data_IF_768680368466
#
_entry.id   IF_768680368466
#
_cell.length_a   1.000
_cell.length_b   1.000
_cell.length_c   1.000
_cell.angle_alpha   90.00
_cell.angle_beta   90.00
_cell.angle_gamma   90.00
#
_symmetry.space_group_name_H-M   'P 1'
#
loop_
_entity.id
_entity.type
_entity.pdbx_description
1 polymer ?
#
# COMPACT_ATOMS: atom_id res chain seq x y z
N UNK A 1 -23.86 -8.07 -1.32
CA UNK A 1 -22.96 -8.15 0.06
C UNK A 1 -21.52 -9.10 -0.21
N UNK A 2 -20.36 -8.57 0.29
CA UNK A 2 -19.18 -9.46 -0.04
C UNK A 2 -18.76 -9.83 0.90
N UNK A 3 -18.11 -11.26 0.90
CA UNK A 3 -17.29 -12.43 1.86
C UNK A 3 -16.10 -11.88 2.13
N UNK A 4 -15.53 -11.22 0.88
CA UNK A 4 -13.92 -10.31 1.21
C UNK A 4 -14.06 -9.41 0.49
N UNK A 5 -13.50 -8.16 0.84
CA UNK A 5 -12.85 -6.88 -0.04
C UNK A 5 -11.00 -6.93 -0.34
N UNK A 6 -10.68 -7.24 -1.38
CA UNK A 6 -9.33 -6.48 -2.08
C UNK A 6 -9.77 -5.32 -2.71
N UNK A 7 -9.09 -4.04 -2.07
CA UNK A 7 -8.56 -3.00 -2.23
C UNK A 7 -7.16 -2.79 -2.41
N UNK A 8 -6.82 -1.81 -3.93
CA UNK A 8 -5.43 -1.25 -4.00
C UNK A 8 -5.72 0.53 -4.21
N UNK A 9 -4.96 0.99 -3.71
CA UNK A 9 -5.44 2.16 -3.97
C UNK A 9 -4.80 3.80 -2.92
N UNK A 10 -5.40 4.75 -3.06
CA UNK A 10 -4.93 5.72 -1.73
C UNK A 10 -5.45 5.35 -0.32
N UNK A 11 -4.68 5.93 0.36
CA UNK A 11 -5.25 5.56 1.99
C UNK A 11 -6.45 6.39 2.53
N UNK A 12 -7.22 7.36 1.53
CA UNK A 12 -7.94 8.35 2.21
C UNK A 12 -9.46 7.21 1.41
N UNK A 13 -9.17 6.69 0.12
CA UNK A 13 -10.01 5.75 -0.36
C UNK A 13 -10.10 4.36 0.28
N UNK A 14 -8.97 3.90 0.87
CA UNK A 14 -8.99 2.60 1.97
C UNK A 14 -9.27 3.20 2.78
N UNK A 15 -9.93 3.95 3.98
CA UNK A 15 -10.58 4.33 5.01
C UNK A 15 -11.97 3.84 4.47
N UNK A 16 -12.11 4.62 3.64
CA UNK A 16 -13.54 4.72 3.15
C UNK A 16 -14.14 3.34 3.09
N UNK A 17 -13.26 2.45 2.36
CA UNK A 17 -13.58 0.86 2.20
C UNK A 17 -13.73 0.44 3.42
N UNK A 18 -13.00 0.71 4.50
CA UNK A 18 -12.82 -0.23 5.25
C UNK A 18 -14.45 -0.06 6.49
N UNK A 19 -14.54 1.72 6.25
CA UNK A 19 -15.75 1.92 7.22
C UNK A 19 -17.10 1.37 6.29
N UNK A 20 -16.66 1.27 5.23
CA UNK A 20 -17.97 0.30 4.54
C UNK A 20 -18.11 -0.96 5.00
N UNK A 21 -17.16 -1.48 4.85
CA UNK A 21 -16.84 -3.32 5.37
C UNK A 21 -16.73 -3.68 6.82
N UNK A 22 -17.03 -2.67 7.73
CA UNK A 22 -17.52 -2.93 9.34
C UNK A 22 -18.61 -3.05 9.12
N UNK A 23 -19.78 -2.57 8.62
CA UNK A 23 -21.09 -2.40 8.69
C UNK A 23 -21.59 -4.03 8.00
N UNK A 24 -20.91 -5.35 7.92
CA UNK A 24 -20.73 -6.44 7.76
C UNK A 24 -20.27 -7.22 7.96
N UNK A 25 -19.02 -6.66 8.97
CA UNK A 25 -17.90 -7.58 9.42
C UNK A 25 -16.91 -8.29 8.21
N UNK A 26 -16.85 -7.59 7.35
CA UNK A 26 -16.13 -7.98 5.67
C UNK A 26 -14.78 -7.76 6.36
N UNK A 27 -14.16 -9.17 6.41
CA UNK A 27 -12.78 -8.88 5.63
C UNK A 27 -11.85 -8.03 4.85
N UNK A 28 -10.83 -7.30 4.62
CA UNK A 28 -10.19 -6.57 3.89
C UNK A 28 -8.65 -7.10 3.71
N UNK A 29 -8.43 -6.90 2.58
CA UNK A 29 -6.98 -6.68 2.11
C UNK A 29 -6.75 -5.05 1.53
N UNK A 30 -6.19 -3.71 2.15
CA UNK A 30 -6.21 -3.12 1.99
C UNK A 30 -4.33 -2.77 1.37
N UNK A 31 -4.13 -3.20 0.31
CA UNK A 31 -3.05 -2.55 -0.42
C UNK A 31 -2.82 -0.99 -0.68
N UNK A 32 -1.94 -0.09 0.20
CA UNK A 32 -2.44 1.38 0.31
C UNK A 32 -0.87 2.02 -0.33
N UNK A 33 -0.89 3.26 -0.10
CA UNK A 33 0.24 4.52 -0.94
C UNK A 33 1.27 4.21 0.34
N UNK A 34 2.84 4.39 -0.12
CA UNK A 34 3.52 4.60 1.34
C UNK A 34 4.86 5.46 0.78
N UNK A 35 5.81 6.21 1.26
CA UNK A 35 6.90 6.58 0.60
C UNK A 35 8.10 5.94 0.87
N UNK A 36 8.74 5.08 0.03
CA UNK A 36 9.12 3.63 -0.19
C UNK A 36 10.98 4.91 -0.04
N UNK A 37 11.85 4.88 0.77
CA UNK A 37 12.75 5.40 0.93
C UNK A 37 13.95 4.25 0.24
N UNK A 38 15.22 5.53 -0.27
CA UNK A 38 16.00 4.66 -0.91
C UNK A 38 16.95 4.99 -0.48
N UNK A 39 18.16 4.17 -0.29
CA UNK A 39 19.20 5.00 1.07
C UNK A 39 20.51 4.36 -0.06
N UNK A 40 21.35 5.03 -0.09
CA UNK A 40 22.62 4.87 -0.86
C UNK A 40 23.42 5.37 -0.25
N UNK A 41 24.87 4.00 0.74
CA UNK A 41 25.94 4.40 1.27
C UNK A 41 27.05 5.05 0.21
N UNK A 42 28.11 5.11 1.15
CA UNK A 42 29.44 5.84 0.37
C UNK A 42 29.71 4.20 -0.26
N UNK A 43 29.68 3.02 -0.02
CA UNK A 43 29.98 1.75 -0.22
C UNK A 43 29.46 1.51 -1.88
N UNK A 44 28.26 2.26 -1.78
CA UNK A 44 27.51 1.63 -3.41
C UNK A 44 28.13 2.05 -4.41
N UNK A 45 27.90 0.93 -5.37
CA UNK A 45 27.76 0.98 -6.85
C UNK A 45 26.78 1.93 -7.37
N UNK A 46 27.19 3.21 -7.96
CA UNK A 46 25.83 4.06 -8.19
C UNK A 46 25.79 3.93 -9.49
N UNK A 47 26.34 3.46 -10.18
CA UNK A 47 25.94 3.04 -11.68
C UNK A 47 24.67 2.03 -11.95
N UNK A 48 25.14 1.26 -10.47
CA UNK A 48 23.61 0.09 -10.42
C UNK A 48 22.94 0.72 -9.71
N UNK A 49 22.94 1.79 -9.12
CA UNK A 49 21.70 2.37 -8.24
C UNK A 49 20.77 3.16 -9.13
N UNK A 50 21.59 4.23 -9.63
CA UNK A 50 20.94 4.79 -10.63
C UNK A 50 20.29 4.88 -11.60
N UNK A 51 20.66 3.30 -12.10
CA UNK A 51 19.86 2.79 -13.48
C UNK A 51 18.67 1.76 -12.92
N UNK A 52 18.33 1.28 -11.32
CA UNK A 52 17.15 1.15 -10.91
C UNK A 52 16.30 2.03 -10.66
#
# INVERSE_FOLDING_TARGET
>A
KFDYIFFTGSIQVGKLVMEAAAKSLTPVSLELGGKSPCIVDETADLECAAKR
#
